data_IF_766260517479
#
_entry.id   IF_766260517479
#
_cell.length_a   1.000
_cell.length_b   1.000
_cell.length_c   1.000
_cell.angle_alpha   90.00
_cell.angle_beta   90.00
_cell.angle_gamma   90.00
#
_symmetry.space_group_name_H-M   'P 1'
#
loop_
_entity.id
_entity.type
_entity.pdbx_description
1 polymer ?
#
# COMPACT_ATOMS: atom_id res chain seq x y z
N UNK A 1 16.26 -12.04 -0.99
CA UNK A 1 15.83 -11.04 -1.42
C UNK A 1 14.64 -11.59 -1.70
N UNK A 2 13.51 -11.59 -0.42
CA UNK A 2 12.40 -12.26 -0.63
C UNK A 2 11.15 -10.74 -0.44
N UNK A 3 10.97 -11.18 -1.75
CA UNK A 3 9.51 -10.16 -1.96
C UNK A 3 8.90 -10.57 -0.95
N UNK A 4 8.03 -9.45 -0.48
CA UNK A 4 7.18 -9.37 0.53
C UNK A 4 5.40 -9.89 0.21
N UNK A 5 5.56 -10.14 -1.11
CA UNK A 5 3.99 -10.68 -1.84
C UNK A 5 4.09 -12.26 -1.32
N UNK A 6 5.24 -12.46 -1.56
CA UNK A 6 5.24 -14.66 -1.70
C UNK A 6 4.24 -15.12 -1.18
N UNK A 7 4.43 -14.84 0.08
CA UNK A 7 3.90 -15.61 1.08
C UNK A 7 1.84 -15.40 0.66
N UNK A 8 2.08 -14.62 0.75
CA UNK A 8 0.61 -14.10 0.41
C UNK A 8 -0.23 -15.14 -1.33
N UNK A 9 0.73 -14.50 -2.13
CA UNK A 9 0.47 -15.08 -3.45
C UNK A 9 0.52 -17.28 -3.37
N UNK A 10 1.49 -16.92 -2.23
CA UNK A 10 1.34 -18.79 -2.33
C UNK A 10 -0.02 -19.33 -1.38
N UNK A 11 -0.18 -18.15 -0.38
CA UNK A 11 -1.70 -18.87 1.01
C UNK A 11 -2.90 -18.69 0.46
N UNK A 12 -2.82 -17.64 -0.48
CA UNK A 12 -4.08 -17.41 -1.23
C UNK A 12 -4.93 -16.31 -0.50
N UNK A 13 -4.40 -15.42 0.84
CA UNK A 13 -4.78 -15.16 1.93
C UNK A 13 -4.97 -13.14 1.20
N UNK A 14 -5.98 -12.71 1.60
CA UNK A 14 -5.77 -11.15 0.81
C UNK A 14 -4.67 -10.85 1.44
N UNK A 15 -4.29 -9.72 -0.08
CA UNK A 15 -3.41 -8.93 0.08
C UNK A 15 -3.37 -7.52 -0.16
N UNK A 16 -3.76 -6.39 -0.27
CA UNK A 16 -3.66 -5.40 -0.54
C UNK A 16 -2.13 -4.17 -0.63
N UNK A 17 -1.97 -3.42 -1.54
CA UNK A 17 -0.53 -2.57 -1.50
C UNK A 17 -1.52 -1.45 -1.52
N UNK A 18 -1.04 -0.03 -0.69
CA UNK A 18 -1.25 1.08 -0.73
C UNK A 18 -0.13 2.12 -0.57
N UNK A 19 -0.26 3.20 -1.16
CA UNK A 19 0.65 4.07 -1.14
C UNK A 19 0.88 4.60 0.42
N UNK A 20 2.28 5.02 1.16
CA UNK A 20 2.38 5.19 2.42
C UNK A 20 3.43 6.45 2.64
N UNK A 21 3.67 7.05 1.63
CA UNK A 21 4.35 7.82 1.53
C UNK A 21 5.20 7.95 0.49
N UNK A 22 6.10 9.20 0.80
CA UNK A 22 7.47 9.32 -0.72
C UNK A 22 8.87 9.30 -0.17
N UNK A 23 10.03 9.06 -0.52
CA UNK A 23 11.00 8.97 -0.08
C UNK A 23 11.42 10.46 0.13
N UNK A 24 12.73 10.62 0.87
CA UNK A 24 13.05 11.67 1.70
C UNK A 24 13.66 12.84 0.55
N UNK A 25 13.78 12.61 -0.48
CA UNK A 25 14.41 12.98 -2.30
C UNK A 25 13.81 13.92 -2.21
N UNK A 26 12.94 14.87 -1.44
CA UNK A 26 12.34 16.46 -1.88
C UNK A 26 11.69 16.13 -2.55
N UNK A 27 11.10 17.14 -3.88
CA UNK A 27 10.26 16.93 -4.73
C UNK A 27 10.41 15.62 -5.87
N UNK A 28 11.12 15.65 -5.67
CA UNK A 28 11.46 13.90 -6.57
C UNK A 28 11.20 12.75 -6.20
N UNK A 29 10.52 12.46 -4.64
CA UNK A 29 10.67 11.41 -3.60
C UNK A 29 10.06 10.59 -4.74
N UNK A 30 10.24 9.15 -4.81
CA UNK A 30 9.59 8.44 -4.89
C UNK A 30 8.46 7.51 -3.85
N UNK A 31 7.18 7.24 -5.06
CA UNK A 31 5.85 6.76 -3.99
C UNK A 31 6.35 5.41 -3.05
N UNK A 32 6.00 5.79 -1.83
CA UNK A 32 6.68 4.32 -1.20
C UNK A 32 5.12 3.71 -1.36
N UNK A 33 4.95 2.31 -1.29
CA UNK A 33 3.95 1.58 -1.07
C UNK A 33 3.96 0.80 0.69
N UNK A 34 3.15 0.56 1.20
CA UNK A 34 3.05 -0.27 2.18
C UNK A 34 1.66 -1.94 2.02
N UNK A 35 2.05 -3.25 2.39
CA UNK A 35 1.76 -4.23 2.16
C UNK A 35 0.55 -4.14 3.20
N UNK A 36 -0.94 -4.48 3.51
CA UNK A 36 -1.72 -4.78 3.98
C UNK A 36 -2.30 -6.03 4.10
N UNK A 37 -1.97 -7.39 5.01
CA UNK A 37 -2.69 -8.54 4.79
C UNK A 37 -3.48 -9.05 5.29
N UNK A 38 -4.47 -9.97 5.46
CA UNK A 38 -5.55 -10.21 5.75
C UNK A 38 -5.66 -12.13 6.34
N UNK A 39 -6.29 -12.30 6.98
CA UNK A 39 -6.60 -13.63 7.54
C UNK A 39 -7.26 -14.43 5.90
N UNK A 40 -7.38 -15.72 5.54
CA UNK A 40 -8.67 -15.91 4.30
C UNK A 40 -9.57 -15.48 4.76
N UNK A 41 -10.41 -15.16 3.60
CA UNK A 41 -11.93 -14.69 3.23
C UNK A 41 -11.81 -12.84 4.36
N UNK A 42 -11.06 -12.98 5.00
CA UNK A 42 -11.55 -11.46 5.13
C UNK A 42 -10.90 -9.99 4.19
N UNK A 43 -11.67 -10.20 3.48
CA UNK A 43 -11.13 -8.69 2.25
C UNK A 43 -11.68 -7.55 2.63
N UNK A 44 -13.46 -7.86 3.03
CA UNK A 44 -13.74 -6.69 4.10
C UNK A 44 -12.86 -5.99 4.94
N UNK A 45 -12.27 -6.74 5.58
CA UNK A 45 -11.44 -6.41 6.58
C UNK A 45 -9.94 -5.63 6.47
N UNK A 46 -9.64 -6.11 4.99
CA UNK A 46 -8.75 -5.35 4.74
C UNK A 46 -9.21 -4.12 3.98
N UNK A 47 -9.78 -4.02 3.34
CA UNK A 47 -10.40 -3.00 2.61
C UNK A 47 -10.70 -1.62 3.74
N UNK A 48 -11.60 -2.36 4.77
CA UNK A 48 -11.63 -1.22 5.80
C UNK A 48 -10.52 -0.87 6.59
N UNK A 49 -9.25 -1.75 6.39
CA UNK A 49 -8.09 -1.12 6.98
C UNK A 49 -7.04 -0.19 6.17
N UNK A 50 -7.49 -0.32 4.97
CA UNK A 50 -7.01 0.40 3.66
C UNK A 50 -7.69 1.47 3.93
N UNK A 51 -8.91 1.31 3.78
CA UNK A 51 -9.63 2.92 3.71
C UNK A 51 -9.57 3.68 4.72
N UNK A 52 -9.34 3.37 6.02
CA UNK A 52 -9.77 4.21 7.07
C UNK A 52 -7.83 4.84 7.11
N UNK A 53 -7.16 4.31 6.47
CA UNK A 53 -5.68 4.66 6.81
C UNK A 53 -5.72 5.46 5.66
N UNK A 54 -6.31 5.62 4.03
CA UNK A 54 -6.64 6.73 3.24
C UNK A 54 -7.27 8.05 3.99
N UNK A 55 -8.01 7.93 4.88
CA UNK A 55 -8.59 8.96 5.55
C UNK A 55 -7.74 9.45 6.56
N UNK A 56 -6.88 8.84 6.79
CA UNK A 56 -6.34 9.75 8.20
C UNK A 56 -4.65 9.92 7.32
N UNK A 57 -4.45 10.09 6.17
CA UNK A 57 -3.29 10.40 5.36
C UNK A 57 -3.65 11.31 4.36
N UNK A 58 -2.73 12.50 3.52
CA UNK A 58 -3.25 13.30 2.57
C UNK A 58 -1.89 12.83 1.77
N UNK A 59 -1.05 12.07 1.66
CA UNK A 59 -0.08 11.97 0.43
C UNK A 59 -0.81 11.56 -0.72
N UNK A 60 -1.79 10.64 -0.41
CA UNK A 60 -2.81 10.22 -1.58
C UNK A 60 -2.93 11.00 -2.78
N UNK A 61 -2.67 12.26 -2.25
CA UNK A 61 -2.95 13.33 -3.39
C UNK A 61 -2.30 13.54 -4.08
N UNK A 62 -0.84 13.48 -3.72
CA UNK A 62 0.09 14.05 -4.79
C UNK A 62 0.20 13.39 -5.86
N UNK A 63 0.39 13.64 -6.81
CA UNK A 63 0.70 13.56 -8.43
C UNK A 63 2.60 13.64 -8.51
N UNK A 64 2.74 12.25 -8.81
CA UNK A 64 4.48 12.70 -8.95
C UNK A 64 4.42 13.42 -10.34
N UNK A 65 5.68 13.88 -10.77
CA UNK A 65 6.40 15.07 -12.15
C UNK A 65 6.21 14.07 -12.51
N UNK A 66 6.82 12.85 -12.44
CA UNK A 66 7.05 11.38 -13.83
C UNK A 66 5.90 10.72 -14.54
N UNK A 67 4.53 11.61 -13.87
CA UNK A 67 3.30 10.65 -14.23
C UNK A 67 2.44 12.21 -15.31
N UNK A 68 3.04 12.73 -15.71
CA UNK A 68 3.38 13.94 -16.63
C UNK A 68 4.07 13.58 -17.80
#
# INVERSE_FOLDING_TARGET
AGGFRGPYSLSGAPALSILCGFTSEGDDGLPLAMQIAGRPFEEATVLRVAHAYEQAVSWNKRIPPAAL
#
